data_IF_821501592506
#
_entry.id   IF_821501592506
#
_cell.length_a   1.000
_cell.length_b   1.000
_cell.length_c   1.000
_cell.angle_alpha   90.00
_cell.angle_beta   90.00
_cell.angle_gamma   90.00
#
_symmetry.space_group_name_H-M   'P 1'
#
loop_
_entity.id
_entity.type
_entity.pdbx_description
1 polymer ?
#
# COMPACT_ATOMS: atom_id res chain seq x y z
N UNK A 1 -24.00 -17.08 -24.91
CA UNK A 1 -24.74 -16.50 -25.32
C UNK A 1 -26.18 -16.83 -24.54
N UNK A 2 -26.15 -16.14 -23.54
CA UNK A 2 -27.93 -15.76 -23.32
C UNK A 2 -27.86 -14.48 -23.06
N UNK A 3 -29.50 -14.19 -23.13
CA UNK A 3 -30.09 -12.66 -23.17
C UNK A 3 -30.34 -12.48 -21.98
N UNK A 4 -30.11 -11.23 -21.20
CA UNK A 4 -30.70 -10.36 -20.48
C UNK A 4 -31.95 -9.82 -20.74
N UNK A 5 -33.09 -10.62 -20.35
CA UNK A 5 -34.19 -10.33 -20.48
C UNK A 5 -34.87 -9.64 -19.04
N UNK A 6 -35.06 -8.38 -19.36
CA UNK A 6 -36.09 -7.31 -18.10
C UNK A 6 -37.36 -7.89 -17.89
N UNK A 7 -37.83 -8.07 -16.65
CA UNK A 7 -38.93 -7.38 -16.78
C UNK A 7 -39.64 -6.58 -15.20
N UNK A 8 -39.74 -5.62 -15.66
CA UNK A 8 -40.40 -4.45 -14.95
C UNK A 8 -41.50 -5.17 -14.04
N UNK A 9 -42.00 -5.33 -12.74
CA UNK A 9 -43.11 -4.01 -12.40
C UNK A 9 -43.28 -4.12 -11.12
N UNK A 10 -42.86 -3.44 -9.80
CA UNK A 10 -43.66 -2.95 -8.82
C UNK A 10 -43.85 -2.29 -8.11
N UNK A 11 -43.85 -0.82 -8.04
CA UNK A 11 -44.11 0.59 -6.80
C UNK A 11 -42.92 0.60 -5.94
N UNK A 12 -42.59 1.72 -6.14
CA UNK A 12 -42.85 2.91 -5.32
C UNK A 12 -42.03 2.53 -3.90
N UNK A 13 -40.77 2.60 -3.61
CA UNK A 13 -39.96 2.83 -2.47
C UNK A 13 -38.70 2.47 -2.52
N UNK A 14 -38.08 1.80 -3.24
CA UNK A 14 -37.07 1.37 -3.36
C UNK A 14 -35.66 2.11 -4.72
N UNK A 15 -36.10 3.51 -4.91
CA UNK A 15 -35.40 4.41 -5.82
C UNK A 15 -33.99 4.82 -5.70
N UNK A 16 -33.72 4.13 -4.43
CA UNK A 16 -32.27 4.51 -3.98
C UNK A 16 -31.31 3.57 -3.90
N UNK A 17 -31.30 2.10 -4.66
CA UNK A 17 -30.69 1.22 -4.48
C UNK A 17 -30.07 0.37 -5.63
N UNK A 18 -30.70 1.09 -6.97
CA UNK A 18 -30.55 0.94 -8.56
C UNK A 18 -29.18 1.47 -8.95
N UNK A 19 -29.19 2.55 -8.05
CA UNK A 19 -27.85 3.81 -8.39
C UNK A 19 -26.48 3.39 -8.17
N UNK A 20 -26.52 1.80 -7.59
CA UNK A 20 -25.24 1.63 -6.81
C UNK A 20 -24.47 0.55 -8.21
N UNK A 21 -25.18 -0.14 -8.68
CA UNK A 21 -24.60 -1.15 -9.90
C UNK A 21 -24.75 -0.28 -11.39
N UNK A 22 -24.04 0.83 -11.51
CA UNK A 22 -23.15 1.40 -12.59
C UNK A 22 -21.67 1.45 -11.72
N UNK A 23 -21.20 0.05 -11.23
CA UNK A 23 -19.72 -0.30 -11.24
C UNK A 23 -19.42 -0.33 -12.75
N UNK A 24 -18.70 0.70 -13.02
CA UNK A 24 -18.01 0.83 -14.75
C UNK A 24 -17.14 -0.63 -14.42
N UNK A 25 -17.56 -0.94 -15.32
CA UNK A 25 -16.53 -2.56 -15.27
C UNK A 25 -15.64 -2.45 -16.45
N UNK A 26 -14.45 -1.40 -15.81
CA UNK A 26 -13.57 -1.88 -16.44
C UNK A 26 -12.83 -3.59 -16.43
N UNK A 27 -13.52 -4.23 -16.39
CA UNK A 27 -12.97 -5.84 -17.24
C UNK A 27 -12.20 -5.37 -18.48
N UNK A 28 -10.89 -5.89 -18.07
CA UNK A 28 -10.34 -6.27 -19.18
C UNK A 28 -9.20 -5.12 -19.67
N UNK A 29 -8.47 -4.31 -18.75
CA UNK A 29 -7.83 -3.47 -18.86
C UNK A 29 -6.19 -3.91 -18.13
N UNK A 30 -5.79 -5.23 -17.68
CA UNK A 30 -5.43 -5.97 -16.59
C UNK A 30 -5.59 -6.95 -16.31
N UNK A 31 -4.67 -8.44 -16.80
CA UNK A 31 -5.26 -10.04 -16.57
C UNK A 31 -4.55 -9.78 -15.13
N UNK A 32 -3.41 -9.47 -14.46
CA UNK A 32 -2.58 -10.13 -13.59
C UNK A 32 -2.44 -8.37 -12.92
N UNK A 33 -2.10 -8.58 -11.64
CA UNK A 33 -1.08 -7.91 -10.32
C UNK A 33 -0.05 -8.36 -10.21
N UNK A 34 1.07 -7.76 -10.28
CA UNK A 34 2.64 -7.97 -9.43
C UNK A 34 3.07 -6.89 -8.77
N UNK A 35 2.97 -7.10 -7.60
CA UNK A 35 3.28 -6.23 -6.55
C UNK A 35 4.67 -6.82 -5.61
N UNK A 36 5.26 -5.04 -5.07
CA UNK A 36 6.66 -5.39 -4.67
C UNK A 36 6.29 -3.83 -3.33
N UNK A 37 7.01 -4.32 -2.67
CA UNK A 37 6.70 -3.26 -1.41
C UNK A 37 6.96 -4.08 0.27
N UNK A 38 6.45 -3.25 1.24
CA UNK A 38 6.91 -3.76 2.13
C UNK A 38 5.12 -3.51 3.06
N UNK A 39 4.88 -3.45 4.27
CA UNK A 39 4.05 -3.80 5.10
C UNK A 39 2.55 -3.17 4.43
N UNK A 40 2.57 -2.27 3.67
CA UNK A 40 1.33 -1.04 3.26
C UNK A 40 1.13 -2.24 1.93
N UNK A 41 1.24 -3.05 1.47
CA UNK A 41 1.36 -3.78 -0.02
C UNK A 41 1.36 -5.44 0.64
N UNK A 42 1.93 -5.94 1.63
CA UNK A 42 1.92 -7.42 2.17
C UNK A 42 0.70 -7.78 2.47
N UNK A 43 0.11 -8.45 1.42
CA UNK A 43 -0.90 -9.65 1.58
C UNK A 43 -0.97 -11.00 2.42
N UNK A 44 0.18 -10.86 3.26
CA UNK A 44 0.55 -12.03 4.11
C UNK A 44 2.11 -13.06 3.87
N UNK A 45 2.51 -12.49 2.92
CA UNK A 45 4.36 -12.65 2.93
C UNK A 45 4.99 -12.93 4.03
N UNK A 46 5.08 -12.22 5.02
CA UNK A 46 5.95 -12.40 6.43
C UNK A 46 5.26 -13.58 7.09
N UNK A 47 4.20 -13.45 6.89
CA UNK A 47 3.73 -14.98 8.10
C UNK A 47 3.70 -16.18 7.81
N UNK A 48 4.09 -16.09 6.08
CA UNK A 48 4.01 -17.39 5.14
C UNK A 48 5.80 -17.86 5.68
N UNK A 49 7.18 -16.91 5.87
CA UNK A 49 7.77 -16.78 5.83
C UNK A 49 8.46 -17.54 6.97
N UNK A 50 9.11 -18.20 6.98
CA UNK A 50 9.89 -18.94 7.99
C UNK A 50 10.24 -17.89 9.34
N UNK A 51 9.94 -17.78 9.86
CA UNK A 51 9.98 -16.97 11.45
C UNK A 51 10.86 -17.38 12.64
N UNK A 52 12.56 -16.89 12.89
CA UNK A 52 12.94 -16.95 13.76
C UNK A 52 12.79 -16.92 14.37
N UNK A 53 11.51 -17.16 15.57
CA UNK A 53 11.08 -16.53 16.78
C UNK A 53 9.79 -16.72 16.89
N UNK A 54 9.29 -15.37 17.69
CA UNK A 54 7.61 -15.16 17.93
C UNK A 54 7.22 -14.47 16.56
N UNK A 55 5.81 -15.45 16.56
CA UNK A 55 4.73 -14.65 15.26
C UNK A 55 4.99 -12.66 15.44
N UNK A 56 4.61 -12.56 14.12
CA UNK A 56 4.02 -10.95 14.18
C UNK A 56 2.82 -11.06 14.98
N UNK A 57 2.81 -9.33 15.28
CA UNK A 57 1.06 -9.43 15.88
C UNK A 57 0.05 -9.40 15.09
N UNK A 58 0.74 -8.95 13.39
CA UNK A 58 -0.60 -9.09 12.72
C UNK A 58 -0.64 -10.81 11.88
N UNK A 59 -0.44 -11.63 12.74
CA UNK A 59 -1.57 -13.07 12.62
C UNK A 59 -1.90 -13.19 13.29
N UNK A 60 -2.48 -12.19 14.54
CA UNK A 60 -3.24 -12.18 16.02
C UNK A 60 -4.69 -11.53 15.17
N UNK A 61 -5.79 -11.98 15.81
CA UNK A 61 -6.82 -10.61 16.05
C UNK A 61 -6.55 -9.27 17.25
N UNK A 62 -6.70 -8.28 16.31
CA UNK A 62 -7.76 -7.97 15.68
C UNK A 62 -7.21 -7.22 14.35
N UNK A 63 -6.39 -7.93 14.16
CA UNK A 63 -6.27 -7.48 12.33
C UNK A 63 -6.83 -8.38 11.27
N UNK A 64 -7.08 -7.91 10.59
CA UNK A 64 -8.51 -8.44 9.50
C UNK A 64 -9.34 -8.94 9.88
N UNK A 65 -10.00 -8.27 11.04
CA UNK A 65 -11.50 -8.76 11.66
C UNK A 65 -12.74 -7.48 10.64
N UNK A 66 -12.25 -6.63 10.41
CA UNK A 66 -13.33 -5.70 9.96
C UNK A 66 -14.16 -6.59 8.46
N UNK A 67 -12.99 -7.35 7.40
CA UNK A 67 -13.47 -7.79 5.60
C UNK A 67 -12.67 -9.18 6.30
N UNK A 68 -12.08 -9.86 6.47
CA UNK A 68 -12.17 -10.96 6.17
C UNK A 68 -12.35 -11.89 7.53
N UNK A 69 -12.64 -11.44 8.25
CA UNK A 69 -13.15 -12.03 10.10
C UNK A 69 -12.14 -12.85 10.31
N UNK A 70 -10.23 -12.61 10.14
CA UNK A 70 -9.29 -13.17 10.47
C UNK A 70 -8.45 -12.41 9.93
N UNK A 71 -7.30 -12.80 10.94
CA UNK A 71 -5.70 -11.89 10.41
C UNK A 71 -5.47 -12.88 9.28
N UNK A 72 -4.79 -11.89 8.47
CA UNK A 72 -4.52 -12.70 6.99
C UNK A 72 -2.88 -12.05 6.84
N UNK A 73 -2.18 -11.42 7.66
CA UNK A 73 -0.99 -10.99 7.70
C UNK A 73 -0.55 -10.03 7.12
N UNK A 74 -1.99 -8.67 6.68
CA UNK A 74 -1.93 -7.39 6.22
C UNK A 74 -1.93 -6.75 7.90
N UNK A 75 -1.33 -5.75 7.74
CA UNK A 75 -1.20 -4.75 8.64
C UNK A 75 -2.18 -3.55 8.64
N UNK A 76 -3.27 -3.93 8.70
CA UNK A 76 -4.67 -3.66 9.00
C UNK A 76 -5.89 -4.41 9.43
N UNK A 77 -6.72 -3.45 10.02
CA UNK A 77 -8.17 -4.45 10.65
C UNK A 77 -8.81 -5.52 9.32
N UNK A 78 -8.34 -4.79 7.84
CA UNK A 78 -8.84 -5.43 6.50
C UNK A 78 -8.14 -5.13 5.39
N UNK A 79 -8.58 -4.33 4.39
CA UNK A 79 -7.71 -4.79 3.25
C UNK A 79 -7.00 -3.44 2.99
N UNK A 80 -6.02 -3.77 2.01
CA UNK A 80 -4.87 -2.50 2.05
C UNK A 80 -5.45 -2.28 0.48
N UNK A 81 -4.49 -1.09 -0.13
CA UNK A 81 -5.04 -0.55 -1.07
C UNK A 81 -5.00 -1.40 -2.37
N UNK A 82 -3.66 -2.43 -2.54
CA UNK A 82 -3.75 -3.59 -3.43
C UNK A 82 -4.74 -3.94 -3.68
N UNK A 83 -6.19 -4.69 -2.45
CA UNK A 83 -7.01 -5.17 -2.47
C UNK A 83 -8.19 -4.58 -3.15
N UNK A 84 -8.32 -3.33 -3.14
CA UNK A 84 -9.14 -2.24 -3.60
C UNK A 84 -9.04 -2.19 -5.05
N UNK A 85 -7.44 -1.83 -5.45
CA UNK A 85 -7.12 -2.18 -6.47
C UNK A 85 -7.71 -3.60 -7.47
N UNK A 86 -7.60 -4.84 -6.78
CA UNK A 86 -7.84 -6.03 -7.62
C UNK A 86 -9.18 -6.11 -7.60
N UNK A 87 -10.14 -5.36 -6.30
CA UNK A 87 -11.50 -5.37 -7.00
C UNK A 87 -11.88 -4.54 -7.89
N UNK A 88 -11.17 -3.20 -8.11
CA UNK A 88 -11.67 -2.11 -9.19
C UNK A 88 -11.40 -2.59 -10.45
N UNK A 89 -10.09 -3.62 -10.35
CA UNK A 89 -9.90 -4.48 -12.03
C UNK A 89 -10.44 -5.29 -12.32
N UNK A 90 -11.11 -6.26 -10.97
CA UNK A 90 -12.45 -7.51 -11.10
C UNK A 90 -11.58 -8.28 -11.05
N UNK A 91 -10.31 -8.22 -10.76
CA UNK A 91 -9.23 -9.30 -10.22
C UNK A 91 -9.72 -10.19 -9.32
N UNK A 92 -9.21 -11.48 -8.83
CA UNK A 92 -8.91 -11.84 -7.38
C UNK A 92 -8.19 -11.13 -6.79
N UNK A 93 -8.35 -10.77 -5.34
CA UNK A 93 -6.93 -10.86 -4.09
C UNK A 93 -5.35 -11.00 -4.66
N UNK A 94 -4.88 -10.24 -5.10
CA UNK A 94 -3.41 -10.87 -4.67
C UNK A 94 -2.96 -11.69 -3.98
N UNK A 95 -2.42 -13.15 -4.21
CA UNK A 95 -2.02 -13.58 -3.49
C UNK A 95 -0.69 -13.55 -2.89
N UNK A 96 -0.47 -13.88 -1.47
CA UNK A 96 1.47 -13.82 -1.23
C UNK A 96 2.18 -14.63 -1.98
N UNK A 97 3.62 -14.29 -2.70
CA UNK A 97 4.46 -15.21 -3.23
C UNK A 97 4.68 -16.58 -2.12
N UNK A 98 4.80 -16.31 -1.04
CA UNK A 98 5.03 -17.83 0.34
C UNK A 98 4.21 -18.41 0.42
N UNK A 99 2.44 -17.62 0.04
CA UNK A 99 1.50 -18.65 0.31
C UNK A 99 0.70 -19.08 -0.21
N UNK A 100 0.98 -18.57 -1.64
CA UNK A 100 -0.07 -18.88 -2.91
C UNK A 100 0.60 -20.15 -3.42
N UNK A 101 -0.33 -20.03 -4.27
CA UNK A 101 0.01 -21.59 -5.29
C UNK A 101 -0.08 -21.05 -6.71
N UNK A 102 0.97 -21.78 -8.12
CA UNK A 102 0.68 -21.55 -9.24
C UNK A 102 -0.70 -21.18 -10.43
N UNK A 103 -1.60 -22.16 -9.42
CA UNK A 103 -3.32 -22.48 -10.07
C UNK A 103 -3.54 -20.49 -9.86
N UNK A 104 -3.34 -20.08 -8.37
CA UNK A 104 -3.70 -18.49 -8.30
C UNK A 104 -2.86 -17.41 -8.66
N UNK A 105 -1.49 -17.78 -8.89
CA UNK A 105 -0.80 -16.86 -9.55
C UNK A 105 -1.06 -16.51 -10.65
N UNK A 106 -1.29 -17.73 -11.45
CA UNK A 106 -1.91 -17.03 -13.09
C UNK A 106 -3.28 -16.75 -13.44
N UNK A 107 -3.45 -16.81 -12.21
CA UNK A 107 -5.16 -16.06 -12.41
C UNK A 107 -5.28 -14.75 -11.52
N UNK A 108 -4.01 -13.98 -10.61
CA UNK A 108 -4.37 -12.79 -10.16
C UNK A 108 -3.26 -12.51 -10.63
N UNK A 109 -1.85 -12.88 -10.42
CA UNK A 109 -0.78 -12.58 -10.27
C UNK A 109 -0.21 -12.61 -9.20
N UNK A 110 0.51 -12.16 -8.76
CA UNK A 110 1.62 -12.34 -7.21
C UNK A 110 2.11 -11.01 -6.64
N UNK A 111 2.01 -10.65 -5.00
CA UNK A 111 2.50 -10.00 -4.38
C UNK A 111 3.47 -10.29 -3.54
N UNK A 112 5.00 -10.20 -3.87
CA UNK A 112 6.18 -9.83 -3.49
C UNK A 112 6.58 -9.00 -1.89
N UNK A 113 5.65 -8.29 -2.01
CA UNK A 113 5.80 -7.19 -0.65
C UNK A 113 5.52 -7.95 0.58
N UNK A 114 6.62 -7.08 1.55
CA UNK A 114 6.97 -7.91 2.72
C UNK A 114 7.24 -7.18 4.08
N UNK A 115 6.51 -7.04 5.07
CA UNK A 115 6.09 -6.50 5.91
C UNK A 115 7.43 -5.98 6.55
N UNK A 116 8.42 -4.76 6.45
CA UNK A 116 9.17 -4.62 7.06
C UNK A 116 10.90 -4.71 6.25
N UNK A 117 10.06 -5.07 5.18
CA UNK A 117 10.60 -4.86 4.19
C UNK A 117 11.74 -3.45 3.81
N UNK A 118 12.96 -3.21 2.85
CA UNK A 118 13.78 -2.09 3.37
C UNK A 118 13.63 -1.83 1.07
N UNK A 119 13.97 -0.36 0.71
CA UNK A 119 15.11 -0.80 -0.50
C UNK A 119 15.68 -0.79 -0.21
N UNK A 120 16.90 -0.87 0.11
CA UNK A 120 18.08 -0.88 0.23
C UNK A 120 18.67 -2.25 1.03
N UNK A 121 19.44 -2.75 0.42
CA UNK A 121 20.08 -4.55 0.45
C UNK A 121 20.42 -4.69 2.19
N UNK A 122 19.76 -5.50 2.92
CA UNK A 122 20.14 -5.53 4.89
C UNK A 122 21.59 -5.76 4.92
N UNK A 123 22.37 -6.17 3.88
CA UNK A 123 24.01 -5.93 4.16
C UNK A 123 24.71 -4.68 4.43
N UNK A 124 24.03 -4.04 3.62
CA UNK A 124 24.14 -2.21 3.34
C UNK A 124 23.99 -1.65 4.70
N UNK A 125 23.13 -2.29 5.20
CA UNK A 125 22.30 -1.48 6.19
C UNK A 125 22.67 -1.80 7.72
N UNK A 126 23.02 -2.75 7.97
CA UNK A 126 24.20 -3.82 8.38
C UNK A 126 25.47 -2.97 9.15
N UNK A 127 26.01 -2.54 7.91
CA UNK A 127 27.20 -1.74 7.66
C UNK A 127 27.30 -0.63 8.47
N UNK A 128 26.07 0.01 8.49
CA UNK A 128 26.07 1.37 9.25
C UNK A 128 25.09 0.77 10.74
N UNK A 129 25.16 -0.28 11.38
CA UNK A 129 24.69 -0.80 12.77
C UNK A 129 23.24 -0.10 12.52
N UNK A 130 22.37 -0.53 11.10
CA UNK A 130 21.24 -0.70 11.07
C UNK A 130 20.72 -2.26 11.28
N UNK A 131 19.69 -2.64 12.08
CA UNK A 131 19.34 -3.77 11.79
C UNK A 131 17.89 -3.97 11.87
N UNK A 132 17.24 -4.98 10.64
CA UNK A 132 16.40 -5.01 10.42
C UNK A 132 15.89 -6.65 11.49
N UNK A 133 15.08 -6.21 12.01
CA UNK A 133 14.35 -7.40 13.04
C UNK A 133 13.79 -8.57 12.78
N UNK A 134 12.89 -7.97 11.58
CA UNK A 134 11.61 -8.32 10.72
C UNK A 134 11.90 -9.17 10.03
N UNK A 135 12.62 -8.46 9.15
CA UNK A 135 12.86 -9.77 7.64
C UNK A 135 14.26 -9.29 7.40
N UNK A 136 14.92 -10.04 6.01
CA UNK A 136 15.88 -9.94 5.32
C UNK A 136 15.81 -9.72 4.10
N UNK A 137 14.26 -9.26 3.81
CA UNK A 137 13.78 -9.19 2.00
C UNK A 137 13.98 -7.54 1.68
N UNK A 138 14.65 -7.32 1.10
CA UNK A 138 14.90 -5.81 0.17
C UNK A 138 14.20 -6.15 -1.09
N UNK A 139 14.29 -4.95 -1.41
CA UNK A 139 13.67 -4.61 -2.92
C UNK A 139 14.25 -5.55 -4.20
N UNK A 140 14.96 -5.45 -3.82
CA UNK A 140 16.32 -6.61 -5.11
C UNK A 140 15.77 -7.89 -4.55
N UNK A 141 15.52 -8.22 -3.28
CA UNK A 141 15.75 -10.03 -3.28
C UNK A 141 13.83 -10.20 -3.71
N UNK A 142 12.89 -9.37 -3.67
CA UNK A 142 11.62 -9.15 -4.46
C UNK A 142 11.42 -9.38 -5.64
N UNK A 143 12.21 -8.92 -5.80
CA UNK A 143 12.67 -8.70 -7.77
C UNK A 143 13.00 -9.32 -8.41
N UNK A 144 14.17 -10.34 -7.18
CA UNK A 144 14.86 -11.86 -7.65
C UNK A 144 14.07 -12.62 -7.49
N UNK A 145 13.04 -12.85 -6.51
CA UNK A 145 11.70 -13.81 -6.50
C UNK A 145 10.88 -13.99 -7.78
N UNK A 146 10.76 -12.96 -8.33
CA UNK A 146 9.95 -12.29 -9.48
C UNK A 146 10.64 -13.10 -11.09
N UNK A 147 11.75 -12.48 -11.11
CA UNK A 147 12.61 -13.00 -11.96
C UNK A 147 12.89 -14.69 -12.20
N UNK A 148 12.51 -14.98 -10.93
CA UNK A 148 13.21 -17.20 -10.83
C UNK A 148 11.16 -17.32 -11.12
N UNK A 149 10.46 -16.75 -10.78
CA UNK A 149 8.77 -17.17 -10.90
C UNK A 149 8.52 -17.43 -12.46
N UNK A 150 8.65 -15.84 -12.88
CA UNK A 150 8.05 -15.87 -14.46
C UNK A 150 8.71 -16.63 -15.45
N UNK A 151 9.35 -17.28 -15.82
CA UNK A 151 9.22 -18.80 -16.70
C UNK A 151 8.68 -19.87 -16.13
N UNK A 152 7.75 -19.83 -14.67
CA UNK A 152 7.07 -20.93 -14.77
C UNK A 152 5.47 -19.81 -14.51
N UNK A 153 5.01 -18.69 -14.86
CA UNK A 153 4.03 -18.07 -15.16
C UNK A 153 3.31 -18.22 -16.52
N UNK A 154 4.80 -18.10 -17.49
CA UNK A 154 4.28 -18.16 -18.77
C UNK A 154 5.16 -18.19 -19.65
N UNK A 155 5.53 -18.84 -20.81
CA UNK A 155 6.06 -18.75 -21.81
C UNK A 155 6.32 -17.74 -22.78
N UNK A 156 5.33 -17.02 -22.81
CA UNK A 156 5.68 -15.37 -23.23
C UNK A 156 5.39 -14.16 -22.15
N UNK A 157 6.65 -13.47 -21.83
CA UNK A 157 6.72 -13.31 -20.61
C UNK A 157 6.38 -11.80 -21.49
N UNK A 158 6.94 -11.48 -22.25
CA UNK A 158 6.22 -10.34 -23.19
C UNK A 158 4.87 -9.92 -23.14
N UNK A 159 3.95 -11.10 -23.32
CA UNK A 159 2.50 -10.62 -23.43
C UNK A 159 1.92 -10.61 -21.76
N UNK A 160 2.68 -11.67 -21.24
CA UNK A 160 2.13 -11.65 -19.40
C UNK A 160 2.52 -10.40 -19.17
N UNK A 161 3.26 -9.53 -19.08
CA UNK A 161 4.09 -8.27 -18.45
C UNK A 161 2.89 -7.31 -19.00
N UNK A 162 3.32 -7.26 -20.42
CA UNK A 162 2.58 -6.19 -21.25
C UNK A 162 0.75 -6.53 -20.67
N UNK A 163 0.38 -7.18 -20.60
CA UNK A 163 -0.94 -7.25 -19.94
C UNK A 163 -1.12 -7.22 -18.08
N UNK A 164 -0.16 -6.94 -17.55
CA UNK A 164 0.06 -6.87 -16.14
C UNK A 164 -0.02 -5.24 -15.50
N UNK A 165 -0.24 -5.33 -14.71
CA UNK A 165 -0.05 -4.27 -13.77
C UNK A 165 0.92 -4.15 -12.88
N UNK A 166 1.84 -3.36 -13.11
CA UNK A 166 2.78 -3.49 -12.09
C UNK A 166 3.04 -2.41 -11.31
N UNK A 167 2.92 -3.10 -9.32
CA UNK A 167 2.98 -2.00 -8.10
C UNK A 167 4.05 -2.15 -7.89
N UNK A 168 4.64 -0.70 -7.61
CA UNK A 168 6.00 -0.77 -6.81
C UNK A 168 5.71 0.12 -5.96
N UNK A 169 6.00 -0.04 -4.67
CA UNK A 169 5.32 0.93 -3.51
C UNK A 169 4.31 0.46 -2.59
N UNK A 170 4.52 0.66 -1.10
CA UNK A 170 5.75 1.55 -0.84
C UNK A 170 6.62 0.87 -0.36
N UNK A 171 7.70 1.47 -0.37
CA UNK A 171 9.31 1.29 -0.09
C UNK A 171 10.00 2.65 0.47
N UNK A 172 10.50 1.90 1.62
CA UNK A 172 11.92 3.02 1.61
C UNK A 172 11.37 3.68 2.91
N UNK A 173 10.34 3.58 3.58
CA UNK A 173 9.70 3.84 4.85
C UNK A 173 11.00 3.10 5.85
N UNK A 174 10.68 1.79 5.77
CA UNK A 174 11.90 1.27 6.32
C UNK A 174 12.92 0.92 6.86
N UNK A 175 13.90 1.61 5.97
CA UNK A 175 15.22 1.49 6.03
C UNK A 175 15.39 2.72 6.75
N UNK A 176 14.84 4.13 6.99
CA UNK A 176 14.85 5.50 8.10
C UNK A 176 14.09 4.27 9.00
N UNK A 177 12.69 4.00 9.21
CA UNK A 177 12.10 3.19 10.68
C UNK A 177 12.78 2.78 11.54
N UNK A 178 14.04 1.53 11.02
CA UNK A 178 14.87 0.82 11.47
C UNK A 178 15.94 1.44 12.24
N UNK A 179 16.28 2.57 11.67
CA UNK A 179 17.71 3.24 11.92
C UNK A 179 17.34 3.78 13.34
N UNK A 180 16.12 5.04 12.81
CA UNK A 180 15.54 5.47 14.18
C UNK A 180 15.06 5.00 15.35
N UNK A 181 14.16 3.82 15.22
CA UNK A 181 13.96 2.78 16.46
C UNK A 181 15.42 2.37 17.02
N UNK A 182 16.41 2.45 16.16
CA UNK A 182 17.91 1.93 16.30
C UNK A 182 18.65 2.72 16.97
N UNK A 183 18.21 3.83 16.79
CA UNK A 183 18.48 4.79 18.20
C UNK A 183 19.71 5.72 17.25
N UNK A 184 20.13 5.44 16.02
CA UNK A 184 20.72 6.11 15.43
C UNK A 184 20.54 7.63 14.88
N UNK A 185 21.68 8.63 14.83
CA UNK A 185 21.15 9.96 15.20
C UNK A 185 20.68 10.67 13.45
N UNK A 186 19.94 11.57 13.39
CA UNK A 186 19.26 11.85 13.06
C UNK A 186 20.04 12.22 11.13
N UNK A 187 21.58 12.97 12.24
CA UNK A 187 22.53 12.96 10.71
C UNK A 187 22.65 11.64 10.10
N UNK A 188 22.66 10.94 10.49
CA UNK A 188 23.39 9.89 9.67
C UNK A 188 22.06 8.30 8.62
N UNK A 189 20.88 9.15 9.84
CA UNK A 189 19.47 8.61 8.76
C UNK A 189 19.42 9.15 7.43
N UNK A 190 19.39 10.93 7.85
CA UNK A 190 19.84 11.77 6.52
C UNK A 190 21.22 11.21 5.66
N UNK A 191 21.93 10.70 5.48
CA UNK A 191 23.09 10.07 4.91
C UNK A 191 22.44 8.80 4.35
N UNK A 192 21.81 8.05 4.73
CA UNK A 192 20.58 7.01 3.73
C UNK A 192 19.94 7.60 3.01
N UNK A 193 19.49 8.78 2.85
CA UNK A 193 18.47 9.02 1.98
C UNK A 193 19.01 9.09 0.64
N UNK A 194 20.26 9.85 0.31
CA UNK A 194 20.65 9.76 -1.13
C UNK A 194 21.21 7.82 -1.76
N UNK A 195 21.06 7.30 -0.56
CA UNK A 195 21.45 5.47 -0.82
C UNK A 195 19.63 4.81 -1.01
N UNK A 196 19.01 5.39 -0.85
CA UNK A 196 17.24 4.98 -0.37
C UNK A 196 16.60 5.59 -1.72
N UNK A 197 17.44 7.07 -2.21
CA UNK A 197 16.89 7.73 -3.02
C UNK A 197 16.86 7.92 -4.18
N UNK A 198 18.84 7.53 -4.32
CA UNK A 198 19.61 6.80 -5.49
C UNK A 198 19.09 5.62 -5.78
N UNK A 199 18.37 4.46 -4.77
CA UNK A 199 17.76 3.80 -5.00
C UNK A 199 16.12 4.36 -4.98
N UNK A 200 15.94 5.34 -4.24
CA UNK A 200 14.82 6.49 -4.91
C UNK A 200 14.85 7.80 -4.77
N UNK A 201 16.27 8.50 -4.73
CA UNK A 201 16.49 9.64 -5.58
C UNK A 201 17.05 10.90 -4.16
N UNK A 202 17.55 11.70 -3.85
CA UNK A 202 18.46 12.67 -2.84
C UNK A 202 17.88 13.69 -2.14
N UNK A 203 17.89 13.89 -0.86
CA UNK A 203 18.34 14.37 0.19
C UNK A 203 17.73 15.84 0.59
N UNK A 204 17.77 15.99 2.02
CA UNK A 204 17.52 17.72 3.16
C UNK A 204 18.15 17.87 4.55
N UNK A 205 18.02 18.79 5.11
CA UNK A 205 18.56 19.52 6.46
C UNK A 205 17.43 20.24 7.14
N UNK A 206 17.69 19.78 8.05
CA UNK A 206 16.46 20.00 9.27
C UNK A 206 16.33 21.03 10.23
N UNK A 207 15.01 21.10 10.91
CA UNK A 207 14.59 22.08 12.08
C UNK A 207 13.25 21.07 12.39
N UNK A 208 13.44 21.36 14.03
CA UNK A 208 12.22 20.38 14.65
C UNK A 208 10.70 21.47 15.20
N UNK A 209 10.42 21.22 14.39
CA UNK A 209 8.86 21.65 13.97
C UNK A 209 7.93 21.23 13.85
N UNK A 210 6.26 21.63 14.31
CA UNK A 210 5.38 20.27 14.61
C UNK A 210 4.22 21.58 13.61
N UNK A 211 3.74 20.98 12.44
CA UNK A 211 2.65 21.65 12.02
C UNK A 211 1.48 21.82 13.02
N UNK A 212 1.05 23.22 13.10
CA UNK A 212 0.04 23.51 14.33
C UNK A 212 -1.49 22.46 13.79
N UNK A 213 -1.29 22.62 12.55
CA UNK A 213 -2.84 22.11 12.09
C UNK A 213 -3.05 20.42 11.64
N UNK A 214 -2.04 19.96 11.86
CA UNK A 214 -1.81 18.38 11.90
C UNK A 214 -1.40 17.19 12.92
N UNK A 215 -0.67 17.81 13.58
CA UNK A 215 0.57 17.77 14.42
C UNK A 215 1.27 16.85 14.01
N UNK A 216 1.57 16.87 12.74
CA UNK A 216 2.78 16.24 12.19
C UNK A 216 3.94 17.04 12.64
N UNK A 217 5.41 16.79 12.26
CA UNK A 217 6.75 16.80 12.17
C UNK A 217 6.62 17.59 11.39
N UNK A 218 6.89 18.42 10.77
CA UNK A 218 6.96 19.70 9.98
C UNK A 218 8.38 18.97 8.77
N UNK A 219 9.69 18.71 9.53
CA UNK A 219 10.16 17.91 8.83
C UNK A 219 10.60 16.62 7.98
N UNK A 220 9.49 15.77 8.94
CA UNK A 220 8.98 15.05 8.15
C UNK A 220 7.95 14.65 7.01
N UNK A 221 7.35 16.09 7.08
CA UNK A 221 6.39 16.01 5.92
C UNK A 221 7.44 16.60 4.67
N UNK A 222 8.48 17.70 5.04
CA UNK A 222 9.29 18.10 3.94
C UNK A 222 10.00 17.25 3.61
N UNK A 223 10.52 16.10 4.55
CA UNK A 223 11.72 14.94 4.03
C UNK A 223 10.76 14.25 3.20
N UNK A 224 9.44 13.71 3.45
CA UNK A 224 8.41 13.39 2.40
C UNK A 224 8.57 13.96 0.86
N UNK A 225 7.91 15.23 1.29
CA UNK A 225 7.86 15.84 -0.02
C UNK A 225 8.98 15.65 -0.66
N UNK A 226 10.08 16.25 -0.27
CA UNK A 226 11.49 16.05 -1.23
C UNK A 226 11.90 15.03 -1.87
N UNK A 227 11.66 13.77 -1.01
CA UNK A 227 11.71 12.15 -1.45
C UNK A 227 11.01 11.89 -2.46
N UNK A 228 9.88 12.56 -2.41
CA UNK A 228 8.64 12.09 -3.76
C UNK A 228 9.19 13.59 -4.84
N UNK A 229 9.30 13.98 -4.57
CA UNK A 229 9.96 15.18 -6.00
C UNK A 229 11.39 14.18 -6.37
N UNK A 230 12.08 14.03 -5.87
CA UNK A 230 13.45 13.65 -6.56
C UNK A 230 13.03 12.02 -6.95
N UNK A 231 12.32 11.12 -6.52
CA UNK A 231 11.28 9.87 -6.82
C UNK A 231 10.51 10.12 -8.71
N UNK A 232 9.96 11.48 -8.36
CA UNK A 232 9.06 12.27 -9.47
C UNK A 232 10.08 12.48 -10.85
N UNK A 233 11.53 13.31 -10.48
CA UNK A 233 12.33 13.53 -11.46
C UNK A 233 13.19 12.10 -11.67
N UNK A 234 13.46 11.32 -10.86
CA UNK A 234 13.94 9.65 -11.57
C UNK A 234 12.98 9.14 -12.50
N UNK A 235 11.54 9.50 -11.91
CA UNK A 235 10.59 8.43 -12.79
C UNK A 235 10.44 9.10 -14.34
N UNK A 236 10.20 10.59 -14.22
CA UNK A 236 11.09 11.51 -15.57
C UNK A 236 11.70 11.30 -16.53
N UNK A 237 13.39 10.92 -15.86
CA UNK A 237 13.98 9.99 -16.51
C UNK A 237 14.10 8.79 -17.20
N UNK A 238 13.83 7.74 -16.15
CA UNK A 238 13.38 6.47 -16.76
C UNK A 238 12.02 6.06 -18.10
N UNK A 239 11.45 7.23 -17.61
CA UNK A 239 10.53 7.48 -18.96
C UNK A 239 10.87 7.88 -20.18
N UNK A 240 11.97 8.45 -20.20
CA UNK A 240 12.41 9.12 -21.33
C UNK A 240 13.13 7.81 -21.73
N UNK A 241 13.69 7.21 -21.46
CA UNK A 241 14.39 5.91 -21.55
C UNK A 241 14.00 4.84 -21.92
N UNK A 242 13.32 4.49 -21.44
CA UNK A 242 11.62 3.51 -21.74
C UNK A 242 10.30 4.01 -22.45
N UNK A 243 10.56 4.63 -23.44
CA UNK A 243 9.20 5.66 -23.67
C UNK A 243 8.16 4.94 -23.96
N UNK A 244 8.36 3.25 -24.51
CA UNK A 244 6.95 2.27 -24.52
C UNK A 244 6.26 1.52 -22.80
N UNK A 245 6.99 2.17 -22.14
CA UNK A 245 6.38 1.60 -20.55
C UNK A 245 5.53 2.68 -20.48
N UNK A 246 4.93 2.32 -19.74
CA UNK A 246 3.66 3.26 -19.30
C UNK A 246 3.78 3.62 -17.10
N UNK A 247 4.59 4.81 -17.18
CA UNK A 247 5.08 4.66 -15.88
C UNK A 247 3.61 5.87 -15.65
N UNK A 248 3.13 5.59 -14.08
CA UNK A 248 2.44 6.15 -13.27
C UNK A 248 3.03 6.99 -11.82
N UNK A 249 2.70 7.69 -11.25
CA UNK A 249 3.75 8.47 -10.13
C UNK A 249 2.36 8.18 -9.23
N UNK A 250 1.42 7.74 -8.64
CA UNK A 250 0.81 7.81 -7.41
C UNK A 250 1.21 8.65 -6.42
N UNK A 251 0.74 10.10 -6.30
CA UNK A 251 0.87 10.88 -5.01
C UNK A 251 0.48 10.71 -4.00
N UNK A 252 0.66 9.30 -3.61
CA UNK A 252 -0.04 8.49 -1.66
C UNK A 252 0.43 9.83 -0.59
N UNK A 253 1.26 10.54 -0.71
CA UNK A 253 1.86 11.60 0.24
C UNK A 253 0.71 12.58 0.29
N UNK A 254 0.09 13.33 -1.20
CA UNK A 254 -1.08 14.38 -1.61
C UNK A 254 -2.48 13.98 -1.34
N UNK A 255 -2.25 12.53 -1.62
CA UNK A 255 -3.88 11.39 -1.21
C UNK A 255 -4.50 11.61 -0.03
N UNK A 256 -3.29 11.58 0.90
CA UNK A 256 -3.45 11.54 2.17
C UNK A 256 -3.37 12.76 3.24
N UNK A 257 -2.86 13.83 2.89
CA UNK A 257 -2.64 15.24 3.57
C UNK A 257 -4.26 15.81 3.93
N UNK A 258 -5.02 15.82 2.84
CA UNK A 258 -6.47 16.26 3.18
C UNK A 258 -7.24 15.12 4.42
N UNK A 259 -6.95 14.14 4.42
CA UNK A 259 -7.55 13.07 5.16
C UNK A 259 -7.00 13.30 6.99
N UNK A 260 -5.64 14.35 7.25
CA UNK A 260 -5.09 14.41 8.10
C UNK A 260 -5.65 16.51 8.07
N UNK A 261 -5.44 16.90 7.17
CA UNK A 261 -5.93 18.18 7.68
C UNK A 261 -7.58 18.69 7.90
N UNK A 262 -7.97 17.65 7.53
CA UNK A 262 -9.90 17.35 7.44
C UNK A 262 -10.60 16.37 7.96
N UNK A 263 -10.17 15.36 9.19
CA UNK A 263 -10.72 14.50 9.01
C UNK A 263 -12.07 14.46 9.56
N UNK A 264 -12.82 15.10 10.01
CA UNK A 264 -14.31 14.79 10.33
C UNK A 264 -14.94 15.14 8.30
N UNK A 265 -14.15 15.84 7.89
CA UNK A 265 -14.94 15.35 5.98
C UNK A 265 -15.10 13.98 5.94
N UNK A 266 -14.13 13.64 6.06
CA UNK A 266 -14.22 12.07 5.61
C UNK A 266 -14.09 11.20 6.98
N UNK A 267 -15.05 11.32 7.80
CA UNK A 267 -15.63 10.43 8.42
C UNK A 267 -14.20 9.94 10.17
N UNK A 268 -13.17 10.66 10.02
CA UNK A 268 -12.34 10.47 10.97
C UNK A 268 -12.57 10.74 12.56
N UNK A 269 -13.84 10.88 12.89
CA UNK A 269 -14.25 11.35 14.24
C UNK A 269 -13.35 10.80 15.42
N UNK A 270 -12.34 9.47 15.42
CA UNK A 270 -11.93 9.08 16.23
C UNK A 270 -10.81 9.79 16.67
N UNK A 271 -10.24 10.16 15.61
CA UNK A 271 -8.69 10.67 15.52
C UNK A 271 -7.92 10.37 14.72
N UNK A 272 -7.01 11.16 14.19
CA UNK A 272 -6.29 10.87 12.92
C UNK A 272 -4.55 10.18 13.73
N UNK A 273 -4.31 10.69 14.51
CA UNK A 273 -3.20 10.34 15.34
C UNK A 273 -3.04 9.42 16.16
N UNK A 274 -4.06 9.13 17.14
CA UNK A 274 -4.77 7.84 18.15
C UNK A 274 -5.05 6.47 16.48
N UNK A 275 -3.57 5.82 17.19
CA UNK A 275 -3.91 4.49 16.81
C UNK A 275 -5.72 3.86 17.49
N UNK A 276 -6.36 2.93 16.43
CA UNK A 276 -7.70 2.63 17.01
C UNK A 276 -7.35 1.07 17.95
N UNK A 277 -6.10 0.28 17.13
CA UNK A 277 -5.40 -0.88 18.27
C UNK A 277 -4.27 -0.34 18.91
N UNK A 278 -4.32 -0.58 19.98
CA UNK A 278 -2.92 -0.51 20.62
C UNK A 278 -3.23 -0.39 22.33
N UNK A 279 -2.33 0.34 22.92
CA UNK A 279 -1.90 0.47 24.51
C UNK A 279 -1.32 1.73 24.47
N UNK A 280 -2.43 2.64 26.22
CA UNK A 280 -1.65 3.61 26.58
C UNK A 280 -1.40 5.31 26.08
N UNK A 281 -1.12 5.93 26.61
CA UNK A 281 -0.67 7.35 25.92
C UNK A 281 -1.57 7.64 25.16
N UNK A 282 -1.35 9.31 24.73
CA UNK A 282 -1.85 9.86 24.27
C UNK A 282 -2.16 9.22 22.36
N UNK A 283 -1.36 8.59 22.14
CA UNK A 283 -1.78 8.08 20.60
C UNK A 283 -2.45 7.18 20.86
N UNK A 284 -2.61 5.96 22.03
CA UNK A 284 -3.03 4.50 21.81
C UNK A 284 -1.48 3.82 21.07
N UNK A 285 -0.64 4.15 21.79
CA UNK A 285 0.78 3.06 20.96
C UNK A 285 1.97 3.39 22.07
N UNK A 286 2.12 2.00 21.91
CA UNK A 286 3.46 1.29 22.55
C UNK A 286 3.79 0.65 22.54
N UNK A 287 5.33 0.84 21.95
CA UNK A 287 6.38 -0.70 21.20
C UNK A 287 6.17 -1.75 22.05
N UNK A 288 6.33 -1.76 23.45
CA UNK A 288 6.34 -2.95 24.01
C UNK A 288 4.70 -4.17 24.36
N UNK A 289 4.21 -3.09 23.88
CA UNK A 289 2.61 -3.68 23.91
C UNK A 289 1.67 -3.14 22.36
N UNK A 290 2.09 -3.99 21.34
CA UNK A 290 2.03 -3.52 20.50
C UNK A 290 0.06 -4.50 19.93
N UNK A 291 -0.17 -3.64 19.14
CA UNK A 291 -1.54 -4.26 18.78
C UNK A 291 -1.81 -5.57 18.46
N UNK A 292 -3.08 -6.59 18.53
CA UNK A 292 -2.35 -7.74 18.74
C UNK A 292 -2.04 -8.88 20.51
N UNK A 293 -1.79 -7.78 21.14
CA UNK A 293 -1.22 -7.85 22.04
C UNK A 293 -2.32 -8.64 23.08
N UNK A 294 -2.63 -9.57 24.07
CA UNK A 294 -3.83 -9.34 24.80
C UNK A 294 -3.98 -8.37 25.83
N UNK A 295 -2.95 -7.52 26.01
CA UNK A 295 -3.12 -6.18 27.32
C UNK A 295 -3.69 -4.79 25.97
N UNK A 296 -3.70 -4.96 23.97
CA UNK A 296 -3.93 -3.82 23.86
C UNK A 296 -5.46 -3.65 23.99
N UNK A 297 -5.90 -2.55 23.13
CA UNK A 297 -7.39 -1.98 23.72
C UNK A 297 -7.72 -1.82 21.95
N UNK A 298 -9.10 -2.01 21.40
CA UNK A 298 -9.34 -2.22 20.01
C UNK A 298 -10.52 -1.25 20.35
N UNK A 299 -10.84 -0.05 19.44
CA UNK A 299 -11.70 0.93 18.95
C UNK A 299 -13.25 0.22 18.91
N UNK A 300 -14.39 0.65 19.79
CA UNK A 300 -15.42 0.17 18.90
C UNK A 300 -15.46 0.30 17.49
N UNK A 301 -15.37 1.25 16.92
CA UNK A 301 -15.62 1.33 15.31
C UNK A 301 -14.10 1.88 14.48
N UNK A 302 -13.48 0.63 13.84
CA UNK A 302 -12.41 1.35 13.45
C UNK A 302 -12.67 2.27 12.23
N UNK A 303 -13.65 2.22 11.55
CA UNK A 303 -14.04 3.34 10.57
C UNK A 303 -14.07 4.68 10.81
N UNK A 304 -14.05 5.31 11.63
CA UNK A 304 -14.08 6.27 12.98
C UNK A 304 -12.45 6.99 13.14
N UNK A 305 -11.37 5.90 12.58
CA UNK A 305 -10.39 6.15 13.27
C UNK A 305 -9.49 6.41 11.65
N UNK A 306 -8.17 6.87 11.09
CA UNK A 306 -7.22 6.76 10.48
C UNK A 306 -6.15 5.97 10.69
N UNK A 307 -5.64 5.89 11.93
CA UNK A 307 -4.50 4.67 12.02
C UNK A 307 -5.00 3.62 13.07
N UNK A 308 -4.92 2.74 12.62
CA UNK A 308 -4.78 1.37 13.29
C UNK A 308 -3.79 1.25 14.24
N UNK A 309 -3.05 1.17 14.18
CA UNK A 309 -1.74 0.46 15.15
C UNK A 309 -0.80 1.01 15.74
N UNK A 310 -1.03 2.32 15.43
CA UNK A 310 -0.07 3.64 15.50
C UNK A 310 1.31 3.92 14.41
N UNK A 311 1.27 2.42 13.14
CA UNK A 311 1.74 2.60 12.17
C UNK A 311 1.41 2.42 10.96
N UNK A 312 0.08 1.53 10.68
CA UNK A 312 -0.34 1.36 9.85
C UNK A 312 -1.98 2.00 9.94
N UNK A 313 -2.29 2.32 8.35
CA UNK A 313 -3.76 3.00 8.48
C UNK A 313 -4.95 1.64 9.05
N UNK A 314 -5.91 2.32 8.92
CA UNK A 314 -7.62 1.65 9.05
C UNK A 314 -8.22 1.14 7.25
N UNK A 315 -8.65 0.21 6.82
CA UNK A 315 -9.32 -0.36 5.80
C UNK A 315 -10.18 1.05 5.32
N UNK A 316 -10.71 1.47 6.05
CA UNK A 316 -11.68 2.85 5.81
C UNK A 316 -10.41 4.06 5.38
N UNK A 317 -9.21 4.12 5.97
CA UNK A 317 -8.16 5.63 5.26
C UNK A 317 -7.77 4.67 3.70
N UNK A 318 -7.32 3.31 3.68
CA UNK A 318 -6.95 2.81 3.10
C UNK A 318 -7.58 3.03 1.49
N UNK A 319 -9.07 2.43 1.79
CA UNK A 319 -9.95 2.63 0.80
C UNK A 319 -10.19 4.16 0.27
N UNK A 320 -10.53 5.41 1.13
CA UNK A 320 -10.10 7.09 0.48
C UNK A 320 -9.09 7.38 -0.11
N UNK A 321 -7.84 6.73 0.23
CA UNK A 321 -6.45 6.76 -0.84
C UNK A 321 -6.36 6.34 -1.56
N UNK A 322 -7.00 4.86 -1.91
CA UNK A 322 -7.26 4.37 -3.45
C UNK A 322 -8.54 5.41 -3.62
N UNK A 323 -9.39 5.76 -3.80
CA UNK A 323 -10.46 6.49 -3.90
C UNK A 323 -9.54 7.86 -4.68
N UNK A 324 -8.48 8.57 -4.06
CA UNK A 324 -7.95 9.47 -4.30
C UNK A 324 -6.86 9.64 -5.21
N UNK A 325 -6.22 8.27 -5.18
CA UNK A 325 -5.02 7.97 -6.14
C UNK A 325 -6.12 7.37 -7.51
N UNK A 326 -6.91 6.14 -7.77
CA UNK A 326 -7.04 5.49 -8.64
C UNK A 326 -8.14 6.36 -8.84
N UNK A 327 -9.33 6.87 -8.39
CA UNK A 327 -10.43 7.56 -9.30
C UNK A 327 -10.20 9.10 -9.13
N UNK A 328 -9.09 9.77 -8.13
CA UNK A 328 -9.17 10.89 -7.98
C UNK A 328 -7.66 11.67 -8.67
N UNK A 329 -7.07 12.85 -8.63
CA UNK A 329 -6.06 13.76 -9.02
C UNK A 329 -5.20 13.85 -8.46
N UNK A 330 -4.04 12.46 -7.78
CA UNK A 330 -3.45 12.41 -7.29
C UNK A 330 -2.65 10.68 -8.21
N UNK A 331 -2.94 10.93 -9.28
CA UNK A 331 -1.81 9.85 -10.17
C UNK A 331 -1.45 10.58 -11.31
N UNK A 332 -0.48 10.20 -12.12
CA UNK A 332 0.43 10.90 -13.01
C UNK A 332 0.94 10.30 -13.77
N UNK A 333 0.29 10.32 -15.07
CA UNK A 333 -0.82 10.14 -15.98
C UNK A 333 -2.00 9.57 -14.74
N UNK A 334 -3.25 10.32 -14.80
CA UNK A 334 -4.13 9.56 -14.58
C UNK A 334 -4.17 8.05 -15.14
N UNK A 335 -4.73 7.23 -13.57
CA UNK A 335 -4.73 5.79 -13.77
C UNK A 335 -6.28 5.18 -15.09
N UNK A 336 -7.17 6.07 -15.14
CA UNK A 336 -7.78 5.87 -16.08
C UNK A 336 -7.01 6.17 -17.52
N UNK A 337 -5.78 6.79 -17.79
CA UNK A 337 -5.27 6.91 -19.14
C UNK A 337 -5.02 5.83 -18.89
N UNK A 338 -4.42 4.72 -18.78
CA UNK A 338 -4.16 3.51 -19.01
C UNK A 338 -5.01 2.81 -19.65
N UNK A 339 -5.88 2.45 -19.04
CA UNK A 339 -6.89 1.72 -19.59
C UNK A 339 -8.05 2.28 -21.19
N UNK A 340 -7.68 3.68 -21.37
CA UNK A 340 -8.75 4.26 -22.81
C UNK A 340 -7.36 4.00 -23.89
N UNK A 341 -6.91 3.23 -24.00
CA UNK A 341 -6.07 3.39 -25.22
C UNK A 341 -6.48 2.73 -26.57
N UNK A 342 -7.67 2.30 -26.49
CA UNK A 342 -8.39 1.71 -27.69
C UNK A 342 -9.51 2.00 -28.36
N UNK A 343 -9.65 3.38 -27.52
CA UNK A 343 -10.71 4.22 -28.19
C UNK A 343 -12.28 3.66 -27.55
N UNK A 344 -12.77 2.61 -27.36
CA UNK A 344 -13.65 1.88 -27.79
C UNK A 344 -14.69 1.71 -26.63
N UNK A 345 -14.24 2.68 -25.50
CA UNK A 345 -15.19 2.06 -24.27
C UNK A 345 -15.67 3.53 -23.27
N UNK A 346 -15.51 4.49 -23.32
CA UNK A 346 -16.35 5.87 -23.02
C UNK A 346 -16.94 6.66 -23.85
N UNK A 347 -18.33 6.02 -24.24
CA UNK A 347 -19.61 6.49 -24.47
C UNK A 347 -20.61 6.62 -23.78
N UNK A 348 -20.96 6.97 -22.51
CA UNK A 348 -22.24 6.71 -21.83
C UNK A 348 -22.17 8.40 -20.79
N UNK A 349 -22.53 9.19 -21.65
CA UNK A 349 -23.49 10.56 -20.96
C UNK A 349 -24.34 10.11 -19.68
#
# INVERSE_FOLDING_TARGET
MAPCSSHLLWNGFFLNIIILSSISCTIGCYTAIFSFGDSLADTGNLVHMPQPGKLPPFVFPPYGETFFNHATGRCSNGRLVIDFIAEYLGLPFVPPYFGGSMKIFKEAGVNFAVAGATALDTAFLQERGIMNKLTNTSLDVQLGLFKQLLPALSSDHKKLLGNSLILLGEIGGNDYNHAFFGGVSTESIQDLVPYVVNIIGQAIKIKKEYDHSTGCLEWLNKFSEDHNEQLLAELKQIQKLYPHAKIIYADYYNAVMPLYHSPNQFGFTGGVLRACCGWGGTYNYNSSVECGNPLASVCDDPSLYMNWDGIHYTEAAYKLIFESVIEGSYSFPSFEALCNLDGKYFNHK
#
